data_IF_754133418646
#
_entry.id   IF_754133418646
#
_cell.length_a   1.000
_cell.length_b   1.000
_cell.length_c   1.000
_cell.angle_alpha   90.00
_cell.angle_beta   90.00
_cell.angle_gamma   90.00
#
_symmetry.space_group_name_H-M   'P 1'
#
loop_
_entity.id
_entity.type
_entity.pdbx_description
1 polymer ?
#
# COMPACT_ATOMS: atom_id res chain seq x y z
N UNK A 1 11.09 -24.95 -36.37
CA UNK A 1 12.26 -24.61 -35.14
C UNK A 1 10.60 -23.42 -34.65
N UNK A 2 10.25 -23.48 -33.68
CA UNK A 2 9.43 -22.64 -32.41
C UNK A 2 10.94 -22.30 -31.52
N UNK A 3 10.87 -21.22 -31.54
CA UNK A 3 11.85 -20.58 -30.55
C UNK A 3 10.77 -20.01 -29.73
N UNK A 4 10.19 -20.75 -28.60
CA UNK A 4 9.07 -19.99 -27.90
C UNK A 4 10.37 -18.84 -27.19
N UNK A 5 9.80 -17.71 -27.43
CA UNK A 5 10.70 -16.72 -26.47
C UNK A 5 9.85 -16.70 -25.16
N UNK A 6 10.57 -16.90 -23.86
CA UNK A 6 9.89 -17.02 -22.70
C UNK A 6 9.60 -15.65 -22.35
N UNK A 7 8.51 -15.08 -22.21
CA UNK A 7 8.09 -14.04 -22.52
C UNK A 7 8.48 -13.85 -20.80
N UNK A 8 8.88 -12.29 -20.68
CA UNK A 8 9.89 -12.05 -19.71
C UNK A 8 8.49 -11.81 -18.09
N UNK A 9 8.86 -12.66 -16.96
CA UNK A 9 8.26 -12.34 -16.13
C UNK A 9 7.19 -11.05 -15.86
N UNK A 10 6.12 -10.65 -15.76
CA UNK A 10 5.83 -9.71 -15.17
C UNK A 10 5.24 -9.46 -14.21
N UNK A 11 6.25 -8.53 -13.12
CA UNK A 11 5.50 -8.27 -12.15
C UNK A 11 5.06 -7.46 -11.36
N UNK A 12 3.81 -7.52 -9.99
CA UNK A 12 3.55 -6.40 -9.57
C UNK A 12 3.63 -6.24 -8.15
N UNK A 13 3.76 -5.00 -7.91
CA UNK A 13 4.25 -5.04 -6.46
C UNK A 13 3.15 -3.56 -5.94
N UNK A 14 2.48 -4.03 -4.45
CA UNK A 14 2.01 -2.84 -4.10
C UNK A 14 2.29 -2.78 -2.87
N UNK A 15 3.02 -1.41 -2.20
CA UNK A 15 3.45 -1.23 -1.14
C UNK A 15 1.98 -0.91 -0.03
N UNK A 16 1.21 -1.53 0.60
CA UNK A 16 0.42 -1.10 1.68
C UNK A 16 0.76 -0.47 2.99
N UNK A 17 0.55 0.53 2.93
CA UNK A 17 1.17 1.37 4.62
C UNK A 17 -0.18 1.90 5.15
N UNK A 18 0.15 2.08 7.13
CA UNK A 18 -0.32 2.58 7.64
C UNK A 18 -0.50 4.02 7.53
N UNK A 19 -1.57 4.55 7.31
CA UNK A 19 -1.53 6.12 7.73
C UNK A 19 -0.50 6.95 8.82
N UNK A 20 -0.04 7.74 8.38
CA UNK A 20 0.94 9.07 9.45
C UNK A 20 0.08 8.97 10.36
N UNK A 21 0.47 9.70 11.65
CA UNK A 21 0.37 9.72 13.18
C UNK A 21 -1.03 11.15 12.93
N UNK A 22 -1.88 10.31 13.28
CA UNK A 22 -2.81 11.69 13.37
C UNK A 22 -3.12 12.22 14.47
N UNK A 23 -4.69 13.48 14.00
CA UNK A 23 -4.65 14.31 15.62
C UNK A 23 -6.03 13.24 16.35
N UNK A 24 -5.55 13.31 17.78
CA UNK A 24 -6.33 12.50 18.72
C UNK A 24 -8.22 12.35 18.33
N UNK A 25 -8.26 14.01 17.90
CA UNK A 25 -9.20 14.31 18.33
C UNK A 25 -10.25 14.91 16.63
N UNK A 26 -9.32 14.54 15.52
CA UNK A 26 -10.10 14.90 14.51
C UNK A 26 -9.80 13.62 13.05
N UNK A 27 -10.11 13.19 11.82
CA UNK A 27 -9.80 12.50 11.05
C UNK A 27 -8.54 12.94 9.80
N UNK A 28 -7.96 13.98 10.19
CA UNK A 28 -6.22 14.44 9.98
C UNK A 28 -5.34 14.22 10.32
N UNK A 29 -4.08 14.51 9.97
CA UNK A 29 -3.05 14.38 10.17
C UNK A 29 -2.28 15.41 11.16
N UNK A 30 -1.73 15.03 12.61
CA UNK A 30 -1.17 16.18 13.54
C UNK A 30 -0.01 16.38 12.46
N UNK A 31 0.43 17.67 13.16
CA UNK A 31 2.06 18.07 12.67
C UNK A 31 2.75 17.52 12.11
N UNK A 32 3.20 16.66 13.46
CA UNK A 32 4.17 15.12 13.20
C UNK A 32 3.87 14.68 12.18
N UNK A 33 2.81 14.12 12.55
CA UNK A 33 2.06 12.98 10.95
C UNK A 33 2.65 13.55 9.81
N UNK A 34 2.57 14.77 9.46
CA UNK A 34 2.81 15.80 8.16
C UNK A 34 3.48 15.20 7.89
N UNK A 35 4.86 15.84 8.92
CA UNK A 35 5.99 15.59 8.39
C UNK A 35 6.47 14.38 8.44
N UNK A 36 6.50 13.68 8.95
CA UNK A 36 6.28 11.71 9.19
C UNK A 36 6.18 11.04 7.81
N UNK A 37 4.83 11.55 6.57
CA UNK A 37 4.69 11.23 5.77
C UNK A 37 5.20 11.87 4.58
N UNK A 38 6.12 13.22 4.87
CA UNK A 38 6.78 13.38 4.05
C UNK A 38 7.96 13.81 4.09
N UNK A 39 9.07 12.84 5.45
CA UNK A 39 9.71 12.60 5.62
C UNK A 39 10.79 10.57 4.74
N UNK A 40 9.02 10.09 4.86
CA UNK A 40 9.47 8.58 3.89
C UNK A 40 8.93 9.07 3.07
N UNK A 41 8.00 9.92 2.02
CA UNK A 41 8.20 10.50 0.49
C UNK A 41 9.81 10.52 0.41
N UNK A 42 10.82 11.73 1.31
CA UNK A 42 11.81 11.54 0.59
C UNK A 42 13.41 10.29 0.73
N UNK A 43 12.35 9.38 1.98
CA UNK A 43 13.66 8.32 1.79
C UNK A 43 13.51 7.60 0.54
N UNK A 44 11.75 7.60 -0.19
CA UNK A 44 11.15 6.61 -0.92
C UNK A 44 11.31 7.14 -2.33
N UNK A 45 12.01 8.33 -2.19
CA UNK A 45 12.49 9.03 -3.57
C UNK A 45 14.07 8.38 -4.09
N UNK A 46 14.74 7.69 -3.50
CA UNK A 46 15.62 6.84 -4.26
C UNK A 46 15.31 5.29 -4.19
N UNK A 47 14.18 4.98 -3.96
CA UNK A 47 13.85 3.58 -4.25
C UNK A 47 13.04 3.45 -4.86
N UNK A 48 11.90 4.41 -5.01
CA UNK A 48 10.70 5.04 -6.45
C UNK A 48 11.26 6.07 -7.46
N UNK A 49 12.36 6.20 -7.70
CA UNK A 49 12.61 7.23 -8.88
C UNK A 49 11.58 7.72 -9.90
N UNK A 50 11.29 6.71 -10.39
CA UNK A 50 9.89 6.94 -11.54
C UNK A 50 8.56 7.41 -10.47
N UNK A 51 8.53 6.98 -9.11
CA UNK A 51 7.66 7.41 -8.02
C UNK A 51 6.26 6.13 -8.11
N UNK A 52 5.14 5.92 -8.46
CA UNK A 52 4.02 5.29 -8.27
C UNK A 52 3.36 5.23 -9.35
N UNK A 53 2.82 4.15 -9.99
CA UNK A 53 2.04 3.68 -11.14
C UNK A 53 0.32 4.22 -10.46
N UNK A 54 0.52 3.70 -9.86
CA UNK A 54 -1.44 4.11 -8.99
C UNK A 54 -1.05 4.01 -7.25
N UNK A 55 -1.99 4.78 -7.30
CA UNK A 55 -2.19 5.01 -5.61
C UNK A 55 -3.48 4.65 -5.20
N UNK A 56 -3.94 4.16 -4.35
CA UNK A 56 -5.22 3.59 -3.28
C UNK A 56 -5.48 4.22 -2.34
N UNK A 57 -6.19 4.72 -1.71
CA UNK A 57 -6.62 5.48 -0.49
C UNK A 57 -7.70 5.02 0.00
N UNK A 58 -7.56 5.07 1.50
CA UNK A 58 -8.93 4.76 2.29
C UNK A 58 -9.85 5.90 1.92
N UNK A 59 -11.01 5.67 2.56
CA UNK A 59 -11.98 7.38 2.36
C UNK A 59 -11.43 8.19 3.84
N UNK A 60 -10.69 7.37 4.74
CA UNK A 60 -10.11 8.86 5.68
C UNK A 60 -9.58 9.60 5.21
N UNK A 61 -9.95 10.62 6.17
CA UNK A 61 -8.86 11.97 4.94
C UNK A 61 -7.56 12.10 6.44
N UNK A 62 -7.05 11.20 7.05
CA UNK A 62 -6.00 11.01 7.60
C UNK A 62 -4.79 10.10 6.06
N UNK A 63 -5.48 9.43 5.50
CA UNK A 63 -5.02 8.41 4.77
C UNK A 63 -4.97 9.35 3.61
N UNK A 64 -5.71 10.04 2.99
CA UNK A 64 -5.10 11.23 1.91
C UNK A 64 -4.31 12.17 2.27
N UNK A 65 -4.53 12.74 3.60
CA UNK A 65 -2.83 13.91 4.24
C UNK A 65 -2.03 13.24 3.77
N UNK A 66 -2.25 11.37 4.26
CA UNK A 66 -0.77 10.65 4.80
C UNK A 66 -0.13 11.09 2.32
N UNK A 67 -0.78 10.53 1.69
CA UNK A 67 -0.25 10.67 0.96
C UNK A 67 -0.14 11.73 0.03
N UNK A 68 -0.74 13.02 0.24
CA UNK A 68 -0.46 14.18 -0.43
C UNK A 68 1.03 14.65 0.73
N UNK A 69 1.23 14.57 1.69
CA UNK A 69 2.47 14.80 2.15
C UNK A 69 3.45 13.52 1.43
N UNK A 70 3.71 12.62 1.68
CA UNK A 70 4.46 11.47 1.17
C UNK A 70 4.56 12.03 -0.42
N UNK A 71 3.76 12.52 -1.39
CA UNK A 71 3.88 12.76 -2.53
C UNK A 71 5.13 14.37 -2.57
N UNK A 72 4.33 15.28 -1.90
CA UNK A 72 5.60 16.18 -1.74
C UNK A 72 6.73 15.62 -1.50
N UNK A 73 7.28 14.57 -0.39
CA UNK A 73 8.15 14.38 0.23
C UNK A 73 8.48 13.49 -1.29
N UNK A 74 8.41 13.28 -2.07
CA UNK A 74 8.94 12.36 -2.87
C UNK A 74 8.99 13.24 -4.37
N UNK A 75 8.59 14.02 -4.46
CA UNK A 75 8.34 14.97 -5.97
C UNK A 75 7.98 14.60 -6.50
N UNK A 76 7.21 14.33 -6.41
CA UNK A 76 6.20 13.36 -7.70
C UNK A 76 4.92 14.16 -7.96
N UNK A 77 4.47 14.09 -8.87
CA UNK A 77 2.89 14.30 -8.68
C UNK A 77 1.82 13.59 -8.78
N UNK A 78 0.43 13.87 -7.93
CA UNK A 78 -0.31 12.13 -7.93
C UNK A 78 -0.23 11.64 -9.60
N UNK A 79 -0.43 10.41 -8.99
CA UNK A 79 -0.74 9.49 -10.25
C UNK A 79 -1.89 9.07 -10.09
N UNK A 80 -2.24 8.07 -11.70
CA UNK A 80 -3.94 7.17 -11.34
C UNK A 80 -4.31 7.23 -9.99
N UNK A 81 -5.27 7.45 -9.10
CA UNK A 81 -5.63 6.85 -7.86
C UNK A 81 -7.22 6.69 -8.02
N UNK A 82 -7.53 6.03 -6.71
CA UNK A 82 -8.77 5.51 -6.26
C UNK A 82 -9.20 5.68 -4.77
N UNK A 83 -9.81 5.97 -4.52
CA UNK A 83 -10.97 6.22 -2.85
C UNK A 83 -11.30 4.43 -3.01
N UNK A 84 -10.86 3.77 -1.93
CA UNK A 84 -11.47 2.29 -1.36
C UNK A 84 -11.80 1.95 -0.46
N UNK A 85 -13.10 2.16 -0.16
CA UNK A 85 -14.26 1.61 1.22
C UNK A 85 -13.34 0.34 1.41
N UNK A 86 -13.28 -0.66 0.83
CA UNK A 86 -12.60 -2.01 1.19
C UNK A 86 -10.94 -1.55 2.19
N UNK A 87 -10.63 -0.55 1.65
CA UNK A 87 -9.27 -0.10 2.53
C UNK A 87 -9.31 0.51 3.82
N UNK A 88 -10.68 0.64 4.41
CA UNK A 88 -11.29 0.85 5.49
C UNK A 88 -11.91 0.04 6.24
N UNK A 89 -12.03 -1.42 5.92
CA UNK A 89 -12.66 -2.14 5.87
C UNK A 89 -14.47 -2.39 5.81
N UNK A 90 -14.89 -1.53 5.06
CA UNK A 90 -16.32 -1.17 4.83
C UNK A 90 -16.68 -2.66 3.58
N UNK A 91 -18.13 -2.80 3.61
CA UNK A 91 -18.39 -4.09 2.75
C UNK A 91 -17.90 -5.03 3.06
N UNK A 92 -17.28 -5.53 4.29
CA UNK A 92 -16.70 -6.63 4.36
C UNK A 92 -16.80 -7.22 5.82
N UNK A 93 -16.69 -8.64 6.17
CA UNK A 93 -16.89 -9.21 7.33
C UNK A 93 -15.59 -8.64 8.29
N UNK A 94 -14.67 -8.40 7.59
CA UNK A 94 -12.72 -8.20 8.32
C UNK A 94 -12.49 -9.36 9.13
N UNK A 95 -13.13 -10.71 8.00
CA UNK A 95 -12.29 -12.10 8.19
C UNK A 95 -10.69 -12.03 7.74
N UNK A 96 -9.95 -12.33 7.82
CA UNK A 96 -8.61 -12.12 7.73
C UNK A 96 -8.97 -12.68 5.88
N UNK A 97 -9.47 -13.41 5.67
CA UNK A 97 -9.59 -13.62 4.12
C UNK A 97 -10.94 -12.22 3.20
N UNK A 98 -11.56 -11.90 3.71
CA UNK A 98 -11.93 -10.90 3.01
C UNK A 98 -10.92 -9.24 3.03
N UNK A 99 -9.90 -9.39 4.15
CA UNK A 99 -8.87 -8.59 3.97
C UNK A 99 -8.38 -8.56 3.29
N UNK A 100 -7.73 -10.34 3.00
CA UNK A 100 -6.90 -10.74 1.61
C UNK A 100 -7.24 -10.46 0.58
N UNK A 101 -8.67 -10.56 0.19
CA UNK A 101 -9.32 -10.35 -0.94
C UNK A 101 -9.09 -8.62 -1.10
N UNK A 102 -9.46 -7.92 -0.50
CA UNK A 102 -9.29 -6.15 -0.75
C UNK A 102 -7.47 -6.57 -1.12
N UNK A 103 -6.73 -6.86 -0.59
CA UNK A 103 -5.44 -6.50 -0.90
C UNK A 103 -5.09 -6.88 -2.13
N UNK A 104 -5.44 -8.42 -2.45
CA UNK A 104 -5.09 -8.91 -3.77
C UNK A 104 -5.86 -8.26 -5.03
N UNK A 105 -7.05 -7.89 -4.55
CA UNK A 105 -7.60 -7.27 -5.76
C UNK A 105 -6.82 -5.71 -6.00
N UNK A 106 -6.14 -4.97 -5.12
CA UNK A 106 -5.69 -4.18 -5.19
C UNK A 106 -4.11 -4.43 -5.86
N UNK A 107 -3.42 -5.36 -5.90
CA UNK A 107 -2.59 -5.92 -6.24
C UNK A 107 -2.22 -6.20 -7.97
N UNK A 108 -3.62 -6.67 -7.75
CA UNK A 108 -4.38 -7.07 -9.38
C UNK A 108 -4.75 -5.84 -10.37
N UNK A 109 -5.02 -4.60 -9.57
CA UNK A 109 -5.61 -3.64 -9.61
C UNK A 109 -4.07 -3.01 -10.42
N UNK A 110 -2.92 -3.01 -10.10
CA UNK A 110 -1.58 -2.64 -10.23
C UNK A 110 -1.29 -2.89 -12.04
N UNK A 111 -0.98 -2.08 -12.95
CA UNK A 111 -0.93 -2.39 -14.10
C UNK A 111 0.73 -3.48 -13.91
N UNK A 112 1.02 -4.18 -14.95
CA UNK A 112 1.98 -5.41 -15.14
C UNK A 112 3.02 -4.46 -15.26
N UNK A 113 4.34 -4.96 -14.69
CA UNK A 113 5.73 -4.41 -14.40
C UNK A 113 5.49 -3.42 -13.50
N UNK A 114 4.31 -2.67 -12.95
CA UNK A 114 4.05 -1.06 -12.11
C UNK A 114 4.27 -1.20 -10.65
N UNK A 115 4.22 -0.19 -10.18
CA UNK A 115 4.31 -0.06 -8.61
C UNK A 115 3.23 0.52 -8.18
N UNK A 116 2.28 0.11 -7.33
CA UNK A 116 1.14 0.36 -6.61
C UNK A 116 1.59 1.09 -4.93
N UNK A 117 0.93 1.70 -4.96
CA UNK A 117 0.49 2.43 -3.10
C UNK A 117 -0.66 2.17 -2.54
N UNK A 118 -0.83 1.53 -1.56
CA UNK A 118 -2.35 1.67 -0.85
C UNK A 118 -1.60 2.65 0.60
N UNK A 119 -2.70 3.39 0.83
CA UNK A 119 -3.04 3.87 2.82
C UNK A 119 -4.09 3.59 3.20
N UNK A 120 -3.96 3.09 3.99
CA UNK A 120 -4.80 2.30 5.03
C UNK A 120 -4.46 2.46 6.45
N UNK A 121 -5.14 1.21 7.19
CA UNK A 121 -5.25 0.98 8.46
C UNK A 121 -4.65 -0.43 9.28
N UNK A 122 -4.05 -0.45 10.45
CA UNK A 122 -3.52 -1.74 11.26
C UNK A 122 -4.66 -2.88 11.30
N UNK A 123 -6.19 -2.50 11.49
CA UNK A 123 -6.45 -4.07 11.21
C UNK A 123 -6.60 -4.52 9.85
N UNK A 124 -6.69 -3.13 9.11
CA UNK A 124 -6.86 -4.25 7.51
C UNK A 124 -5.71 -4.96 7.50
N UNK A 125 -4.19 -3.91 7.33
CA UNK A 125 -3.28 -4.88 6.66
C UNK A 125 -2.69 -6.23 7.01
N UNK A 126 -2.65 -6.24 8.64
CA UNK A 126 -2.46 -7.14 9.61
C UNK A 126 -3.58 -8.19 9.04
N UNK A 127 -4.35 -8.05 9.48
CA UNK A 127 -5.54 -9.33 8.87
C UNK A 127 -5.74 -9.80 7.42
N UNK A 128 -4.96 -8.73 6.55
CA UNK A 128 -4.89 -9.17 5.42
C UNK A 128 -3.82 -10.06 4.92
N UNK A 129 -2.75 -9.40 5.63
CA UNK A 129 -1.79 -10.36 5.82
C UNK A 129 -1.91 -11.85 6.25
N UNK A 130 -2.57 -12.23 7.28
CA UNK A 130 -2.82 -13.04 7.66
C UNK A 130 -3.53 -13.86 7.02
N UNK A 131 -4.41 -13.32 6.13
CA UNK A 131 -5.32 -14.09 5.31
C UNK A 131 -4.70 -14.54 3.89
N UNK A 132 -3.50 -14.10 3.39
CA UNK A 132 -3.09 -14.08 2.26
C UNK A 132 -2.10 -14.97 2.29
N UNK A 133 -1.05 -15.27 3.48
CA UNK A 133 -0.07 -15.98 3.76
C UNK A 133 -0.25 -16.81 4.81
N UNK A 134 -0.81 -17.14 5.76
CA UNK A 134 -1.33 -17.54 6.55
C UNK A 134 -0.38 -17.14 8.18
N UNK A 135 0.16 -15.79 7.78
CA UNK A 135 1.27 -16.10 9.13
C UNK A 135 0.44 -14.09 9.73
N UNK A 136 0.31 -14.29 10.93
CA UNK A 136 0.63 -12.97 11.76
C UNK A 136 1.80 -12.07 11.54
N UNK A 137 1.94 -10.94 11.71
CA UNK A 137 3.12 -9.85 11.48
C UNK A 137 2.36 -9.02 13.13
N UNK A 138 4.10 -8.51 13.49
CA UNK A 138 3.96 -7.65 14.64
C UNK A 138 3.10 -6.50 14.06
N UNK A 139 2.40 -5.44 15.16
CA UNK A 139 1.44 -4.21 15.31
C UNK A 139 2.20 -3.68 14.34
N UNK A 140 1.88 -2.50 13.05
CA UNK A 140 2.41 -1.98 12.49
C UNK A 140 2.62 -0.29 13.33
N UNK A 141 3.68 -0.02 13.40
CA UNK A 141 3.77 1.60 13.62
C UNK A 141 2.99 2.40 12.46
N UNK A 142 2.67 4.03 12.63
CA UNK A 142 2.69 4.61 11.57
C UNK A 142 3.69 4.82 10.72
N UNK A 143 3.11 5.04 9.27
CA UNK A 143 4.05 5.00 8.10
C UNK A 143 4.27 3.44 7.56
N UNK A 144 4.48 2.51 8.87
CA UNK A 144 4.87 1.18 8.70
C UNK A 144 4.00 0.57 7.50
N UNK A 145 4.42 -0.56 6.91
CA UNK A 145 3.46 -1.17 5.91
C UNK A 145 3.93 -2.98 5.67
N UNK A 146 3.55 -3.10 4.58
CA UNK A 146 4.23 -4.29 3.35
C UNK A 146 4.09 -4.37 2.40
N UNK A 147 5.41 -4.78 1.82
CA UNK A 147 5.32 -4.75 0.17
C UNK A 147 4.79 -5.99 -0.25
N UNK A 148 3.50 -5.71 -1.18
CA UNK A 148 3.38 -7.53 -1.68
C UNK A 148 3.45 -7.61 -3.29
N UNK A 149 4.50 -8.61 -3.17
CA UNK A 149 4.82 -8.77 -4.96
C UNK A 149 4.40 -10.56 -5.17
N UNK A 150 3.54 -9.68 -6.57
CA UNK A 150 3.18 -10.92 -7.42
C UNK A 150 3.93 -11.19 -8.81
N UNK A 151 4.64 -12.29 -8.99
CA UNK A 151 5.57 -12.55 -9.88
C UNK A 151 4.11 -13.35 -10.62
N UNK A 152 3.72 -13.14 -11.83
CA UNK A 152 2.97 -13.88 -13.13
C UNK A 152 1.21 -14.00 -12.49
N UNK A 153 1.01 -15.19 -12.54
CA UNK A 153 -0.20 -15.21 -12.20
C UNK A 153 0.34 -16.37 -10.33
N UNK A 154 1.33 -16.24 -9.83
CA UNK A 154 2.32 -17.21 -8.78
C UNK A 154 0.94 -16.57 -7.71
N UNK A 155 2.09 -17.12 -6.43
CA UNK A 155 1.40 -16.43 -4.86
C UNK A 155 2.09 -15.32 -4.50
N UNK A 156 1.44 -14.72 -3.95
CA UNK A 156 1.69 -13.21 -3.30
C UNK A 156 2.61 -13.50 -2.05
N UNK A 157 3.97 -12.34 -2.36
CA UNK A 157 5.17 -12.85 -1.28
C UNK A 157 4.72 -11.17 -0.58
N UNK A 158 4.96 -11.86 0.93
CA UNK A 158 4.85 -10.55 1.56
C UNK A 158 6.43 -10.00 1.97
N UNK A 159 6.88 -8.73 2.21
CA UNK A 159 7.98 -8.53 2.84
C UNK A 159 7.64 -6.72 4.04
N UNK A 160 7.76 -7.21 5.31
CA UNK A 160 7.50 -6.17 5.77
C UNK A 160 8.29 -4.48 5.82
N UNK A 161 7.76 -3.49 5.84
CA UNK A 161 8.33 -2.42 5.54
C UNK A 161 8.13 -1.26 7.09
N UNK A 162 9.44 -1.69 7.92
CA UNK A 162 9.65 -1.43 9.08
C UNK A 162 10.42 0.33 9.31
N UNK A 163 10.40 0.90 10.36
CA UNK A 163 10.98 2.34 11.16
C UNK A 163 11.19 2.21 12.05
#
# INVERSE_FOLDING_TARGET
>A
MLHEARGATTVRTLEVRRHAARDPQADRLSPEGRAQAEELGRELAAAVPDGYDVIFVSPAQRAAETVAHLLRGLGRPLPRHAVIPGLAGEGTDRSPLAMAGVLAALLDAVPEGGRGLAIGHTPLIERGVLGLVGAEIEPLAECEGVLLVREDDGPVRVEELRR
#
